data_IF_600097243853
#
_entry.id   IF_600097243853
#
_cell.length_a   1.000
_cell.length_b   1.000
_cell.length_c   1.000
_cell.angle_alpha   90.00
_cell.angle_beta   90.00
_cell.angle_gamma   90.00
#
_symmetry.space_group_name_H-M   'P 1'
#
loop_
_entity.id
_entity.type
_entity.pdbx_description
1 polymer ?
#
# COMPACT_ATOMS: atom_id res chain seq x y z
N UNK A 1 -29.85 5.57 -34.44
CA UNK A 1 -28.70 5.79 -32.99
C UNK A 1 -29.28 3.77 -32.29
N UNK A 2 -28.09 3.20 -32.17
CA UNK A 2 -28.30 1.94 -31.63
C UNK A 2 -28.98 1.43 -30.52
N UNK A 3 -30.34 1.16 -30.36
CA UNK A 3 -30.95 -0.02 -29.41
C UNK A 3 -30.07 -1.32 -29.01
N UNK A 4 -29.58 -1.90 -27.94
CA UNK A 4 -29.87 -3.20 -27.79
C UNK A 4 -30.75 -3.65 -26.45
N UNK A 5 -31.54 -4.11 -26.05
CA UNK A 5 -32.03 -4.56 -24.84
C UNK A 5 -31.78 -5.90 -25.38
N UNK A 6 -30.61 -6.54 -24.62
CA UNK A 6 -30.77 -8.35 -24.08
C UNK A 6 -31.22 -8.61 -23.52
N UNK A 7 -32.48 -9.94 -24.41
CA UNK A 7 -33.56 -10.35 -23.39
C UNK A 7 -33.10 -11.92 -23.03
N UNK A 8 -32.85 -12.20 -21.69
CA UNK A 8 -32.72 -13.34 -20.91
C UNK A 8 -34.19 -14.45 -21.50
N UNK A 9 -33.27 -15.67 -22.43
CA UNK A 9 -34.42 -16.90 -22.26
C UNK A 9 -34.05 -17.37 -20.93
N UNK A 10 -35.71 -17.57 -20.20
CA UNK A 10 -35.55 -18.95 -19.35
C UNK A 10 -35.94 -20.26 -20.36
N UNK A 11 -35.35 -21.66 -20.60
CA UNK A 11 -35.85 -22.63 -21.01
C UNK A 11 -35.59 -23.47 -19.57
N UNK A 12 -36.67 -23.42 -19.35
CA UNK A 12 -37.13 -25.15 -18.40
C UNK A 12 -38.16 -25.92 -19.11
N UNK A 13 -37.96 -27.35 -18.77
CA UNK A 13 -38.17 -28.09 -18.45
C UNK A 13 -37.83 -29.76 -18.84
N UNK A 14 -37.41 -30.91 -18.34
CA UNK A 14 -37.56 -32.23 -18.21
C UNK A 14 -37.54 -33.31 -19.01
N UNK A 15 -36.26 -34.64 -18.75
CA UNK A 15 -36.88 -35.57 -19.27
C UNK A 15 -36.90 -36.35 -18.12
N UNK A 16 -37.04 -37.72 -17.97
CA UNK A 16 -37.34 -38.72 -16.91
C UNK A 16 -36.02 -39.71 -16.93
N UNK A 17 -36.13 -40.65 -16.16
CA UNK A 17 -35.22 -41.61 -15.70
C UNK A 17 -35.12 -42.49 -16.78
N UNK A 18 -33.64 -43.49 -16.04
CA UNK A 18 -33.24 -44.58 -16.27
C UNK A 18 -32.07 -44.91 -15.32
N UNK A 19 -32.57 -46.19 -14.41
CA UNK A 19 -31.58 -46.69 -13.22
C UNK A 19 -30.49 -47.31 -14.43
N UNK A 20 -29.04 -47.36 -13.91
CA UNK A 20 -27.87 -47.70 -14.29
C UNK A 20 -26.80 -47.55 -13.60
N UNK A 21 -25.89 -48.38 -13.34
CA UNK A 21 -24.94 -48.59 -12.12
C UNK A 21 -23.67 -48.27 -11.89
N UNK A 22 -23.30 -48.47 -10.73
CA UNK A 22 -21.87 -48.49 -10.49
C UNK A 22 -21.13 -47.21 -11.16
N UNK A 23 -19.93 -46.94 -10.21
CA UNK A 23 -18.90 -46.45 -9.97
C UNK A 23 -18.63 -44.42 -10.15
N UNK A 24 -17.85 -44.19 -8.99
CA UNK A 24 -17.08 -42.95 -8.94
C UNK A 24 -18.11 -41.42 -9.69
N UNK A 25 -18.43 -40.77 -9.13
CA UNK A 25 -17.47 -39.43 -8.90
C UNK A 25 -18.69 -38.01 -7.88
N UNK A 26 -18.27 -37.17 -6.89
CA UNK A 26 -19.00 -36.34 -6.79
C UNK A 26 -18.20 -35.43 -7.99
N UNK A 27 -19.34 -34.91 -8.70
CA UNK A 27 -18.91 -33.46 -9.57
C UNK A 27 -19.68 -32.40 -8.55
N UNK A 28 -18.66 -31.68 -7.76
CA UNK A 28 -18.78 -30.98 -7.17
C UNK A 28 -18.67 -29.41 -8.56
N UNK A 29 -19.46 -28.64 -8.68
CA UNK A 29 -19.65 -27.30 -9.71
C UNK A 29 -18.93 -26.64 -8.27
N UNK A 30 -17.69 -26.28 -8.45
CA UNK A 30 -16.81 -25.48 -7.61
C UNK A 30 -17.09 -24.10 -8.65
N UNK A 31 -18.17 -23.22 -8.05
CA UNK A 31 -17.94 -21.64 -8.56
C UNK A 31 -16.58 -21.51 -7.54
N UNK A 32 -15.57 -20.96 -8.42
CA UNK A 32 -14.49 -20.55 -8.27
C UNK A 32 -14.11 -19.39 -7.23
N UNK A 33 -14.48 -18.84 -5.97
CA UNK A 33 -13.69 -17.65 -5.41
C UNK A 33 -13.16 -17.14 -6.43
N UNK A 34 -12.45 -15.84 -7.11
CA UNK A 34 -11.66 -15.51 -7.46
C UNK A 34 -10.75 -15.06 -6.28
N UNK A 35 -10.02 -16.13 -6.12
CA UNK A 35 -8.97 -16.60 -4.98
C UNK A 35 -7.87 -15.29 -5.64
N UNK A 36 -7.94 -14.46 -4.42
CA UNK A 36 -6.69 -12.86 -4.73
C UNK A 36 -5.40 -14.55 -5.06
N UNK A 37 -4.68 -14.29 -5.75
CA UNK A 37 -3.69 -14.80 -5.98
C UNK A 37 -2.65 -13.85 -5.37
N UNK A 38 -2.39 -14.61 -4.24
CA UNK A 38 -1.45 -14.02 -3.29
C UNK A 38 0.07 -14.87 -3.87
N UNK A 39 1.02 -13.68 -4.22
CA UNK A 39 2.07 -14.25 -4.14
C UNK A 39 2.75 -15.62 -3.81
N UNK A 40 3.01 -16.45 -4.11
CA UNK A 40 3.75 -17.97 -3.50
C UNK A 40 4.89 -17.56 -2.44
N UNK A 41 5.76 -17.91 -1.34
CA UNK A 41 6.21 -17.58 -0.77
C UNK A 41 7.98 -17.50 -1.02
N UNK A 42 7.88 -17.89 -2.42
CA UNK A 42 9.14 -18.44 -3.15
C UNK A 42 8.80 -17.00 -4.04
N UNK A 43 8.26 -16.60 -4.82
CA UNK A 43 8.07 -15.16 -5.26
C UNK A 43 7.76 -13.96 -4.66
N UNK A 44 7.70 -14.15 -3.34
CA UNK A 44 7.93 -13.25 -2.83
C UNK A 44 8.84 -12.78 -1.96
N UNK A 45 10.10 -14.24 -2.17
CA UNK A 45 11.50 -14.19 -1.29
C UNK A 45 12.36 -13.29 -2.89
N UNK A 46 11.74 -13.67 -3.80
CA UNK A 46 12.63 -13.22 -5.33
C UNK A 46 12.53 -11.58 -5.66
N UNK A 47 11.18 -11.52 -4.92
CA UNK A 47 10.77 -9.79 -5.47
C UNK A 47 11.43 -8.84 -3.96
N UNK A 48 11.68 -9.48 -3.27
CA UNK A 48 12.70 -8.63 -1.57
C UNK A 48 14.16 -9.02 -2.49
N UNK A 49 14.77 -9.60 -2.45
CA UNK A 49 15.53 -9.95 -3.21
C UNK A 49 16.38 -8.89 -4.57
N UNK A 50 15.42 -8.83 -5.11
CA UNK A 50 15.45 -7.77 -6.50
C UNK A 50 15.11 -6.23 -5.81
N UNK A 51 14.17 -6.40 -4.82
CA UNK A 51 14.57 -4.59 -4.30
C UNK A 51 15.82 -4.17 -4.03
N UNK A 52 16.33 -5.56 -2.27
CA UNK A 52 17.64 -5.12 -1.90
C UNK A 52 18.45 -4.18 -3.12
N UNK A 53 18.67 -5.77 -3.93
CA UNK A 53 19.56 -5.33 -5.28
C UNK A 53 19.83 -3.73 -5.99
N UNK A 54 18.13 -3.09 -6.05
CA UNK A 54 18.05 -2.01 -6.61
C UNK A 54 18.14 -1.15 -5.51
N UNK A 55 18.07 -1.58 -4.89
CA UNK A 55 18.12 -0.27 -3.53
C UNK A 55 19.51 -0.06 -3.28
N UNK A 56 20.33 -1.01 -3.55
CA UNK A 56 21.92 -0.65 -3.28
C UNK A 56 22.70 -0.28 -4.69
N UNK A 57 21.91 -0.18 -6.15
CA UNK A 57 22.44 -0.03 -7.30
C UNK A 57 21.62 1.92 -6.92
N UNK A 58 20.57 2.17 -7.04
CA UNK A 58 19.83 2.91 -7.35
C UNK A 58 20.76 4.37 -6.55
N UNK A 59 21.05 3.64 -5.02
CA UNK A 59 21.69 4.50 -4.15
C UNK A 59 20.95 5.93 -3.72
N UNK A 60 21.08 6.71 -3.78
CA UNK A 60 20.47 8.19 -3.04
C UNK A 60 19.04 8.67 -4.23
N UNK A 61 19.53 8.19 -5.29
CA UNK A 61 18.07 8.11 -6.46
C UNK A 61 16.95 7.36 -5.90
N UNK A 62 16.74 6.27 -5.21
CA UNK A 62 16.05 5.42 -4.29
C UNK A 62 15.24 6.08 -3.61
N UNK A 63 13.94 5.88 -3.19
CA UNK A 63 13.02 6.64 -2.41
C UNK A 63 12.23 5.20 -1.63
N UNK A 64 11.30 4.77 -1.79
CA UNK A 64 10.89 3.14 -1.71
C UNK A 64 10.28 2.06 -2.12
N UNK A 65 10.00 1.03 -1.91
CA UNK A 65 9.22 0.52 -2.61
C UNK A 65 8.04 -0.30 -1.96
N UNK A 66 7.16 -1.40 -2.91
CA UNK A 66 6.11 -1.74 -2.12
C UNK A 66 5.81 -3.27 -3.64
N UNK A 67 5.04 -4.02 -3.17
CA UNK A 67 5.02 -5.07 -4.03
C UNK A 67 3.12 -5.04 -4.31
N UNK A 68 2.80 -5.04 -5.75
CA UNK A 68 1.50 -4.35 -5.93
C UNK A 68 1.10 -5.70 -7.22
N UNK A 69 0.14 -6.07 -7.09
CA UNK A 69 -0.17 -7.35 -8.35
C UNK A 69 1.13 -8.05 -8.66
N UNK A 70 1.47 -8.67 -7.55
CA UNK A 70 2.59 -9.76 -7.98
C UNK A 70 3.98 -8.90 -8.70
N UNK A 71 3.81 -7.66 -8.52
CA UNK A 71 5.05 -6.87 -9.32
C UNK A 71 5.76 -5.91 -8.45
N UNK A 72 7.15 -5.76 -8.02
CA UNK A 72 7.95 -4.96 -7.29
C UNK A 72 7.76 -3.65 -7.81
N UNK A 73 7.01 -2.68 -7.25
CA UNK A 73 7.24 -1.24 -7.71
C UNK A 73 8.28 -0.43 -6.86
N UNK A 74 9.00 0.34 -7.67
CA UNK A 74 10.03 1.42 -7.20
C UNK A 74 10.20 2.51 -7.10
N UNK A 75 10.13 3.85 -6.50
CA UNK A 75 9.87 4.82 -6.09
C UNK A 75 11.51 5.73 -6.39
N UNK A 76 11.94 6.36 -7.49
CA UNK A 76 13.19 7.13 -7.56
C UNK A 76 12.92 8.79 -8.04
N UNK A 77 13.98 9.31 -8.00
CA UNK A 77 13.47 10.48 -8.01
C UNK A 77 14.55 10.84 -9.25
N UNK A 78 14.79 9.89 -10.02
CA UNK A 78 14.77 10.05 -11.60
C UNK A 78 15.12 9.63 -12.30
N UNK A 79 15.03 10.12 -13.78
CA UNK A 79 14.98 8.89 -14.85
C UNK A 79 15.66 8.38 -15.15
N UNK A 80 17.02 8.03 -15.02
CA UNK A 80 18.25 7.81 -15.13
C UNK A 80 17.55 6.21 -14.17
N UNK A 81 17.13 6.51 -12.78
CA UNK A 81 17.18 5.74 -11.99
C UNK A 81 15.88 4.58 -12.61
N UNK A 82 14.93 5.43 -13.18
CA UNK A 82 13.67 4.72 -13.51
C UNK A 82 14.11 3.93 -14.12
N UNK A 83 14.79 4.39 -15.68
CA UNK A 83 15.31 2.95 -16.52
C UNK A 83 15.90 1.96 -16.02
N UNK A 84 16.83 2.11 -14.93
CA UNK A 84 17.37 1.16 -13.98
C UNK A 84 16.39 -0.08 -13.35
N UNK A 85 15.28 0.71 -13.41
CA UNK A 85 14.46 -0.19 -12.13
C UNK A 85 13.23 -0.93 -13.47
N UNK A 86 13.15 -0.21 -14.57
CA UNK A 86 12.80 -1.09 -15.36
C UNK A 86 13.66 -1.87 -16.34
N UNK A 87 14.19 -1.61 -16.44
CA UNK A 87 15.44 -2.94 -16.91
C UNK A 87 15.67 -4.13 -15.89
N UNK A 88 15.46 -3.76 -14.89
CA UNK A 88 15.27 -5.11 -13.87
C UNK A 88 14.20 -5.73 -13.61
N UNK A 89 13.49 -5.12 -14.37
CA UNK A 89 11.38 -6.15 -14.11
C UNK A 89 10.72 -5.31 -13.49
N UNK A 90 11.07 -4.51 -12.67
CA UNK A 90 10.24 -3.66 -11.90
C UNK A 90 9.64 -2.29 -12.21
N UNK A 91 8.47 -1.83 -11.91
CA UNK A 91 7.63 -0.98 -12.74
C UNK A 91 8.73 0.36 -11.49
N UNK A 92 8.72 1.02 -12.36
CA UNK A 92 9.60 2.40 -11.71
C UNK A 92 8.36 3.50 -11.57
N UNK A 93 8.40 4.12 -10.53
CA UNK A 93 7.69 5.82 -10.14
C UNK A 93 8.44 6.73 -10.06
N UNK A 94 8.24 7.07 -10.93
CA UNK A 94 8.77 8.95 -10.73
C UNK A 94 8.57 9.91 -9.03
N UNK A 95 9.25 9.98 -8.22
CA UNK A 95 9.04 10.99 -6.91
C UNK A 95 9.61 12.03 -6.89
N UNK A 96 9.87 13.19 -6.21
CA UNK A 96 10.65 14.17 -5.97
C UNK A 96 11.21 14.05 -4.64
N UNK A 97 10.58 13.46 -3.96
CA UNK A 97 11.70 13.13 -2.27
C UNK A 97 11.92 11.99 -2.45
N UNK A 98 13.19 11.64 -1.98
CA UNK A 98 14.46 10.23 -1.92
C UNK A 98 13.80 10.08 -0.37
N UNK A 99 14.31 8.94 0.03
CA UNK A 99 14.82 8.30 1.33
C UNK A 99 15.30 8.96 1.91
N UNK A 100 16.25 9.69 2.07
CA UNK A 100 17.32 10.58 3.08
C UNK A 100 16.02 11.71 3.85
N UNK A 101 15.43 12.43 2.73
CA UNK A 101 14.64 13.55 2.96
C UNK A 101 13.43 12.91 3.80
N UNK A 102 12.92 11.54 3.31
CA UNK A 102 12.13 10.89 3.89
C UNK A 102 11.96 10.54 5.32
N UNK A 103 13.57 10.22 5.48
CA UNK A 103 13.90 9.58 7.29
C UNK A 103 13.80 10.98 8.00
N UNK A 104 14.81 11.72 7.23
CA UNK A 104 14.74 13.06 8.04
C UNK A 104 13.95 13.95 8.45
N UNK A 105 12.86 13.82 7.05
CA UNK A 105 11.37 14.18 7.72
C UNK A 105 10.46 13.73 9.06
N UNK A 106 10.59 12.14 8.80
CA UNK A 106 10.54 11.26 10.07
C UNK A 106 11.61 12.05 11.75
N UNK A 107 12.49 11.98 11.33
CA UNK A 107 12.67 12.18 12.43
C UNK A 107 12.74 13.72 13.07
N UNK A 108 12.55 14.90 12.20
CA UNK A 108 12.17 16.12 12.70
C UNK A 108 10.52 16.40 12.89
N UNK A 109 9.74 15.22 12.65
CA UNK A 109 8.48 15.43 13.10
C UNK A 109 8.24 14.61 14.63
N UNK A 110 9.23 13.19 14.63
CA UNK A 110 9.40 12.60 15.79
C UNK A 110 9.99 13.88 17.32
N UNK A 111 11.01 14.66 16.60
CA UNK A 111 11.43 15.90 17.71
C UNK A 111 10.50 16.57 17.53
N UNK A 112 9.76 16.88 16.67
CA UNK A 112 8.80 18.68 17.33
C UNK A 112 7.85 17.57 17.84
N UNK A 113 7.24 16.28 17.92
CA UNK A 113 6.19 16.02 19.04
C UNK A 113 6.96 15.74 20.37
N UNK A 114 8.27 16.01 20.70
CA UNK A 114 8.22 16.09 22.14
C UNK A 114 8.41 17.43 22.46
N UNK A 115 8.25 18.67 21.73
CA UNK A 115 8.33 20.07 21.83
C UNK A 115 6.75 20.39 21.95
N UNK A 116 5.70 19.66 22.10
CA UNK A 116 4.04 20.06 21.89
C UNK A 116 3.40 19.65 23.65
N UNK A 117 3.10 20.30 24.00
CA UNK A 117 1.91 20.15 25.04
C UNK A 117 1.70 18.23 25.33
N UNK A 118 2.14 18.32 26.92
CA UNK A 118 1.96 16.26 26.42
C UNK A 118 0.54 15.91 25.71
N UNK A 119 -0.48 16.51 26.25
CA UNK A 119 -1.85 16.00 25.90
C UNK A 119 -1.67 15.90 23.73
N UNK A 120 -1.29 16.71 23.62
CA UNK A 120 -0.52 16.92 22.35
C UNK A 120 -0.22 15.93 21.43
N UNK A 121 1.14 15.58 22.27
CA UNK A 121 2.39 14.63 21.92
C UNK A 121 1.86 13.56 22.16
N UNK A 122 1.43 13.44 23.45
CA UNK A 122 0.27 12.00 23.41
C UNK A 122 -0.27 11.33 22.93
N UNK A 123 -1.29 12.05 22.00
CA UNK A 123 -2.13 12.01 21.11
C UNK A 123 -1.90 11.37 19.40
N UNK A 124 -0.22 11.76 19.41
CA UNK A 124 0.59 11.23 18.11
C UNK A 124 1.03 9.90 18.30
N UNK A 125 0.20 9.03 17.81
CA UNK A 125 0.27 7.58 18.17
C UNK A 125 1.59 6.57 17.15
N UNK A 126 1.15 7.50 15.84
CA UNK A 126 2.46 6.45 14.91
C UNK A 126 2.73 8.06 13.79
N UNK A 127 3.81 7.64 13.41
CA UNK A 127 4.57 8.69 12.15
C UNK A 127 4.57 7.62 11.44
N UNK A 128 4.44 7.66 10.02
CA UNK A 128 5.02 6.79 8.98
C UNK A 128 5.79 7.44 8.00
N UNK A 129 6.46 7.07 7.61
CA UNK A 129 6.74 7.94 6.18
C UNK A 129 6.34 7.00 4.68
N UNK A 130 6.34 7.71 3.78
CA UNK A 130 5.49 7.10 2.84
C UNK A 130 6.42 7.40 0.87
N UNK A 131 7.22 6.81 0.80
CA UNK A 131 7.87 6.57 -0.73
C UNK A 131 7.06 6.99 -1.92
N UNK A 132 5.95 6.18 -1.73
CA UNK A 132 5.15 5.88 -2.61
C UNK A 132 4.35 7.20 -3.42
N UNK A 133 4.52 7.85 -2.29
CA UNK A 133 3.71 9.25 -2.35
C UNK A 133 4.68 10.55 -1.95
N UNK A 134 5.42 10.54 -1.26
CA UNK A 134 6.27 11.52 -0.79
C UNK A 134 5.93 12.01 0.31
N UNK A 135 5.31 11.39 1.01
CA UNK A 135 5.05 12.42 2.17
C UNK A 135 5.06 11.41 3.72
N UNK A 136 4.97 12.26 5.45
CA UNK A 136 5.43 11.92 5.93
C UNK A 136 3.44 11.95 6.62
N UNK A 137 2.90 10.41 7.46
CA UNK A 137 1.56 10.41 7.25
C UNK A 137 1.71 10.53 9.13
N UNK A 138 1.44 11.35 10.14
CA UNK A 138 1.02 11.66 11.19
C UNK A 138 -0.49 11.00 11.90
N UNK A 139 -0.58 10.17 12.41
CA UNK A 139 -1.69 9.30 13.09
C UNK A 139 -2.01 9.74 14.16
N UNK A 140 -2.88 10.66 14.58
CA UNK A 140 -3.29 11.40 15.67
C UNK A 140 -4.97 10.61 16.35
N UNK A 141 -4.62 11.22 17.36
CA UNK A 141 -6.44 10.77 18.30
C UNK A 141 -7.69 12.14 17.49
N UNK A 142 -8.42 11.25 17.80
CA UNK A 142 -9.78 12.26 16.88
C UNK A 142 -10.14 13.58 17.10
N UNK A 143 -10.04 13.72 19.26
CA UNK A 143 -10.40 14.77 19.38
C UNK A 143 -9.23 15.70 19.49
N UNK A 144 -7.75 15.28 19.27
CA UNK A 144 -6.71 16.35 18.99
C UNK A 144 -6.12 16.57 17.90
N UNK A 145 -7.05 15.83 16.70
CA UNK A 145 -6.21 15.99 15.15
C UNK A 145 -6.70 17.42 14.60
N UNK A 146 -7.61 18.15 15.22
CA UNK A 146 -7.10 19.58 14.60
C UNK A 146 -6.28 20.41 15.34
N UNK A 147 -5.97 20.23 16.11
CA UNK A 147 -5.09 20.98 17.43
C UNK A 147 -3.86 20.63 17.13
N UNK A 148 -3.45 19.39 16.67
CA UNK A 148 -2.12 19.29 15.80
C UNK A 148 -1.82 19.56 14.69
N UNK A 149 -2.45 19.20 13.84
CA UNK A 149 -2.31 19.83 12.51
C UNK A 149 -2.26 21.38 12.52
N UNK A 150 -2.94 22.27 13.63
CA UNK A 150 -2.74 23.93 13.35
C UNK A 150 -0.97 23.78 14.19
N UNK A 151 -0.50 22.92 14.98
CA UNK A 151 0.21 23.18 15.58
C UNK A 151 1.49 22.85 14.52
N UNK A 152 1.29 21.80 13.66
CA UNK A 152 2.30 21.38 12.98
C UNK A 152 2.05 22.46 11.32
N UNK A 153 1.38 23.21 10.61
CA UNK A 153 1.25 24.32 9.82
C UNK A 153 1.73 25.19 10.98
N UNK A 154 1.88 25.68 11.76
CA UNK A 154 2.69 27.12 12.45
C UNK A 154 4.73 26.34 12.46
N UNK A 155 4.63 25.00 12.80
CA UNK A 155 6.12 24.87 13.13
C UNK A 155 6.48 24.27 11.56
N UNK A 156 6.10 23.54 10.74
CA UNK A 156 6.42 23.36 9.63
C UNK A 156 7.93 22.12 9.70
N UNK A 157 7.15 21.23 10.86
CA UNK A 157 8.22 19.96 11.59
C UNK A 157 8.98 19.44 10.05
N UNK A 158 8.53 19.03 9.13
CA UNK A 158 8.73 17.86 7.95
C UNK A 158 9.57 19.02 6.78
N UNK A 159 9.49 20.77 7.13
CA UNK A 159 10.20 21.15 6.12
C UNK A 159 9.13 21.28 4.87
N UNK A 160 10.07 20.59 3.50
CA UNK A 160 9.68 20.62 2.60
C UNK A 160 8.61 19.32 2.21
N UNK A 161 9.04 18.81 3.20
CA UNK A 161 8.26 17.23 3.02
C UNK A 161 6.43 17.31 3.48
N UNK A 162 5.29 16.76 2.37
CA UNK A 162 4.29 17.26 2.92
C UNK A 162 3.87 16.15 4.05
N UNK A 163 2.45 16.67 5.11
CA UNK A 163 2.11 16.04 6.40
C UNK A 163 0.79 15.96 6.05
N UNK A 164 0.52 14.50 5.99
CA UNK A 164 -0.97 13.61 5.97
C UNK A 164 -1.12 13.64 7.06
N UNK A 165 -2.29 14.03 7.78
CA UNK A 165 -2.85 13.83 9.23
C UNK A 165 -4.04 12.51 9.25
N UNK A 166 -4.12 11.97 9.55
CA UNK A 166 -5.03 10.91 9.68
C UNK A 166 -5.68 10.32 11.28
N UNK A 167 -6.89 9.97 11.28
CA UNK A 167 -7.39 9.66 12.71
C UNK A 167 -6.65 8.38 13.08
N UNK A 168 -6.54 7.87 14.75
CA UNK A 168 -5.99 7.00 15.06
C UNK A 168 -6.73 6.27 16.52
N UNK A 169 -7.53 5.60 16.73
CA UNK A 169 -8.31 4.81 17.69
C UNK A 169 -6.72 4.43 19.02
N UNK A 170 -5.43 5.03 18.83
CA UNK A 170 -4.80 4.79 19.63
C UNK A 170 -3.62 3.03 19.51
N UNK A 171 -3.13 2.87 20.41
CA UNK A 171 -2.23 1.84 20.46
C UNK A 171 -3.52 0.72 21.02
N UNK A 172 -3.79 -0.75 20.44
CA UNK A 172 -4.51 -2.10 20.74
C UNK A 172 -3.79 -2.34 22.18
N UNK A 173 -4.49 -1.99 23.27
CA UNK A 173 -4.26 -2.47 24.84
C UNK A 173 -4.59 -3.63 24.87
N UNK A 174 -4.17 -4.52 25.49
CA UNK A 174 -4.52 -5.96 25.94
C UNK A 174 -4.95 -5.73 27.00
N UNK A 175 -5.82 -6.88 26.69
CA UNK A 175 -7.22 -7.13 27.58
C UNK A 175 -6.99 -7.53 28.89
#
# INVERSE_FOLDING_TARGET
MNTKKISSIVLAATMAGALGMSACKPTQGQESPAASQQASPEESSTLLALNESLRSELGDAYSDSWIEGNQLHVAVTTEAAAAIVKAAGAIPKLVTIDAAQLETALQAVLAWRNTLPTEQGAAIHKVIPDGRTGTVTVFVAPDQLSSVEAAAAAAKPAGDVPLVFKESAGLASPL
#
